data_IF_970390110728
#
_entry.id   IF_970390110728
#
_cell.length_a   1.000
_cell.length_b   1.000
_cell.length_c   1.000
_cell.angle_alpha   90.00
_cell.angle_beta   90.00
_cell.angle_gamma   90.00
#
_symmetry.space_group_name_H-M   'P 1'
#
loop_
_entity.id
_entity.type
_entity.pdbx_description
1 polymer ?
#
# COMPACT_ATOMS: atom_id res chain seq x y z
N UNK A 1 -5.71 -21.60 9.07
CA UNK A 1 -5.30 -20.35 9.42
C UNK A 1 -3.95 -20.41 9.16
N UNK A 2 -3.49 -19.08 8.19
CA UNK A 2 -2.45 -19.25 7.29
C UNK A 2 -2.14 -17.80 7.49
N UNK A 3 -0.73 -17.79 8.25
CA UNK A 3 0.24 -15.90 8.49
C UNK A 3 0.42 -15.81 7.62
N UNK A 4 0.03 -14.60 6.16
CA UNK A 4 0.41 -14.68 5.14
C UNK A 4 1.35 -13.25 5.85
N UNK A 5 2.73 -13.33 6.01
CA UNK A 5 3.04 -11.69 5.56
C UNK A 5 3.16 -11.53 4.76
N UNK A 6 2.61 -9.80 4.45
CA UNK A 6 2.82 -9.58 2.94
C UNK A 6 3.27 -7.94 3.85
N UNK A 7 3.96 -7.79 2.66
CA UNK A 7 4.35 -6.11 2.89
C UNK A 7 3.82 -5.03 1.77
N UNK A 8 2.60 -4.52 2.74
CA UNK A 8 1.66 -3.36 2.44
C UNK A 8 2.32 -2.31 2.07
N UNK A 9 2.85 -1.58 1.00
CA UNK A 9 3.26 -0.09 0.65
C UNK A 9 1.96 0.58 0.69
N UNK A 10 1.81 1.56 1.30
CA UNK A 10 0.87 2.93 2.46
C UNK A 10 1.68 4.07 2.15
N UNK A 11 0.57 4.91 1.88
CA UNK A 11 1.47 6.83 1.56
C UNK A 11 0.32 6.79 2.39
N UNK A 12 0.96 7.92 3.84
CA UNK A 12 0.22 8.96 4.47
C UNK A 12 0.74 10.28 4.79
N UNK A 13 -0.10 10.98 5.12
CA UNK A 13 -0.08 12.32 5.64
C UNK A 13 0.63 12.83 6.94
N UNK A 14 1.57 13.77 7.05
CA UNK A 14 2.44 13.65 8.39
C UNK A 14 1.55 14.55 9.71
N UNK A 15 2.34 12.96 10.82
CA UNK A 15 2.16 13.28 11.84
C UNK A 15 3.80 13.09 12.30
N UNK A 16 4.16 13.32 13.45
CA UNK A 16 5.53 13.20 14.32
C UNK A 16 5.49 12.47 15.80
N UNK A 17 6.85 12.16 15.82
CA UNK A 17 8.33 12.60 15.05
C UNK A 17 9.40 12.18 15.46
N UNK A 18 9.71 10.92 16.03
CA UNK A 18 11.06 10.44 16.98
C UNK A 18 11.21 9.12 16.99
N UNK A 19 12.41 8.47 15.84
CA UNK A 19 13.83 8.91 16.52
C UNK A 19 14.19 7.44 16.82
N UNK A 20 15.22 6.61 16.67
CA UNK A 20 16.66 6.96 15.81
C UNK A 20 16.87 6.00 15.31
N UNK A 21 17.94 5.92 14.17
CA UNK A 21 18.50 4.96 13.03
C UNK A 21 19.25 4.06 14.03
N UNK A 22 19.50 2.75 13.57
CA UNK A 22 20.21 1.57 13.52
C UNK A 22 21.07 1.59 12.47
N UNK A 23 22.60 1.51 12.19
CA UNK A 23 23.26 1.74 11.09
C UNK A 23 24.07 0.23 10.93
N UNK A 24 23.64 -0.44 9.43
CA UNK A 24 24.36 -1.25 9.04
C UNK A 24 24.36 -0.83 7.14
N UNK A 25 25.64 -0.20 7.17
CA UNK A 25 26.10 0.31 5.56
C UNK A 25 26.30 -0.90 4.66
N UNK A 26 25.05 -0.67 3.93
CA UNK A 26 25.23 -1.58 2.80
C UNK A 26 24.29 -2.01 1.84
N UNK A 27 23.61 -0.33 1.39
CA UNK A 27 22.32 -0.30 0.92
C UNK A 27 22.32 -0.46 -0.99
N UNK A 28 21.30 -1.06 -1.37
CA UNK A 28 21.06 -1.74 -2.80
C UNK A 28 21.47 -0.16 -3.42
N UNK A 29 22.27 -0.46 -4.98
CA UNK A 29 22.95 0.66 -5.76
C UNK A 29 21.33 1.23 -6.41
N UNK A 30 20.63 0.75 -6.49
CA UNK A 30 18.96 1.07 -7.69
C UNK A 30 18.01 2.27 -6.42
N UNK A 31 18.58 1.91 -5.21
CA UNK A 31 17.16 2.47 -3.92
C UNK A 31 17.45 4.28 -4.06
N UNK A 32 18.54 4.81 -4.78
CA UNK A 32 19.11 5.81 -4.11
C UNK A 32 18.73 7.11 -5.22
N UNK A 33 18.14 7.20 -5.80
CA UNK A 33 17.18 8.20 -6.49
C UNK A 33 15.40 8.86 -5.68
N UNK A 34 15.60 9.43 -5.00
CA UNK A 34 14.59 10.89 -4.60
C UNK A 34 13.43 11.10 -5.45
N UNK A 35 12.25 10.10 -5.38
CA UNK A 35 11.22 10.47 -6.52
C UNK A 35 10.53 11.43 -6.14
N UNK A 36 10.20 12.26 -6.64
CA UNK A 36 8.75 13.63 -6.60
C UNK A 36 7.89 13.30 -5.64
N UNK A 37 7.34 14.18 -4.60
CA UNK A 37 5.67 13.93 -4.30
C UNK A 37 4.93 14.56 -5.30
N UNK A 38 3.88 13.24 -5.20
CA UNK A 38 2.99 13.63 -6.03
C UNK A 38 1.38 13.92 -5.53
N UNK A 39 0.45 14.25 -6.74
CA UNK A 39 -0.81 13.94 -6.03
C UNK A 39 -1.67 13.07 -6.69
N UNK A 40 -2.48 12.12 -5.72
CA UNK A 40 -4.14 10.93 -6.51
C UNK A 40 -4.74 12.08 -6.20
N UNK A 41 -5.99 11.03 -6.78
CA UNK A 41 -7.35 10.57 -6.32
C UNK A 41 -7.88 9.60 -5.82
N UNK A 42 -8.48 9.22 -4.85
CA UNK A 42 -9.26 7.57 -4.34
C UNK A 42 -10.49 7.96 -4.30
N UNK A 43 -11.48 7.18 -5.43
CA UNK A 43 -12.56 7.28 -5.50
C UNK A 43 -13.47 5.55 -6.22
N UNK A 44 -12.93 5.42 -7.49
CA UNK A 44 -13.67 4.17 -7.97
C UNK A 44 -13.64 2.84 -7.28
N UNK A 45 -14.80 2.78 -6.29
CA UNK A 45 -15.04 1.05 -6.00
C UNK A 45 -15.26 0.20 -6.57
N UNK A 46 -14.57 -0.63 -6.10
CA UNK A 46 -14.38 -2.31 -7.05
C UNK A 46 -14.49 -3.45 -6.02
N UNK A 47 -15.49 -4.09 -5.90
CA UNK A 47 -15.40 -5.58 -4.95
C UNK A 47 -14.68 -6.49 -5.77
N UNK A 48 -13.49 -7.07 -4.71
CA UNK A 48 -12.77 -7.98 -5.08
C UNK A 48 -13.11 -9.10 -3.62
N UNK A 49 -12.94 -10.59 -4.17
CA UNK A 49 -13.42 -11.66 -3.30
C UNK A 49 -13.05 -11.51 -1.82
N UNK A 50 -12.30 -10.60 -1.33
CA UNK A 50 -11.64 -10.58 0.00
C UNK A 50 -11.94 -9.03 0.84
N UNK A 51 -12.46 -7.99 -0.18
CA UNK A 51 -12.59 -6.73 -0.19
C UNK A 51 -13.27 -5.99 -0.95
N UNK A 52 -13.50 -4.71 -0.48
CA UNK A 52 -14.08 -3.51 -1.27
C UNK A 52 -12.59 -2.66 -1.39
N UNK A 53 -12.45 -2.63 -2.82
CA UNK A 53 -10.92 -1.65 -2.76
C UNK A 53 -11.51 -0.34 -3.10
N UNK A 54 -11.03 1.11 -3.20
CA UNK A 54 -10.53 2.17 -3.87
C UNK A 54 -9.95 2.46 -4.85
N UNK A 55 -10.07 1.87 -6.36
CA UNK A 55 -8.67 2.75 -6.98
C UNK A 55 -7.97 3.91 -6.77
N UNK A 56 -7.00 3.99 -7.34
CA UNK A 56 -6.05 5.26 -7.00
C UNK A 56 -5.86 5.84 -8.59
N UNK A 57 -5.68 7.19 -8.93
CA UNK A 57 -5.32 7.33 -10.05
C UNK A 57 -4.79 8.80 -9.84
N UNK A 58 -3.49 9.20 -10.59
CA UNK A 58 -2.77 8.23 -11.85
C UNK A 58 -2.26 7.31 -10.92
N UNK A 59 -2.58 6.03 -11.16
CA UNK A 59 -1.74 5.16 -10.85
C UNK A 59 -0.15 4.77 -10.75
N UNK A 60 0.33 5.40 -12.21
CA UNK A 60 1.91 5.33 -12.46
C UNK A 60 3.11 5.43 -11.22
N UNK A 61 2.51 6.85 -10.61
CA UNK A 61 3.15 7.19 -9.65
C UNK A 61 3.85 6.67 -8.24
N UNK A 62 2.63 5.78 -8.21
CA UNK A 62 2.41 4.46 -7.24
C UNK A 62 3.36 3.08 -7.57
N UNK A 63 3.17 2.89 -8.81
CA UNK A 63 3.63 1.50 -9.58
C UNK A 63 5.09 2.20 -9.64
N UNK A 64 5.73 2.95 -9.80
CA UNK A 64 7.00 3.22 -9.75
C UNK A 64 8.02 3.39 -8.61
N UNK A 65 7.27 3.91 -7.42
CA UNK A 65 7.52 3.48 -6.32
C UNK A 65 7.82 1.92 -6.18
N UNK A 66 6.59 1.25 -5.70
CA UNK A 66 6.43 -0.56 -5.97
C UNK A 66 8.06 -0.48 -6.93
N UNK A 67 7.93 -0.32 -7.73
CA UNK A 67 9.15 -0.95 -8.86
C UNK A 67 10.49 -0.37 -8.56
N UNK A 68 10.37 0.01 -7.96
CA UNK A 68 12.24 0.63 -7.18
C UNK A 68 12.28 -0.22 -5.75
N UNK A 69 11.16 -0.06 -4.92
CA UNK A 69 10.97 -1.02 -3.99
C UNK A 69 11.12 -2.33 -4.07
N UNK A 70 10.65 -3.28 -5.48
CA UNK A 70 10.82 -4.67 -5.53
C UNK A 70 12.80 -4.42 -6.17
N UNK A 71 12.77 -4.02 -6.88
CA UNK A 71 14.36 -3.49 -7.42
C UNK A 71 15.18 -3.87 -6.05
N UNK A 72 14.59 -3.02 -5.05
CA UNK A 72 15.43 -3.24 -3.37
C UNK A 72 15.51 -4.47 -3.01
N UNK A 73 14.01 -4.80 -2.85
CA UNK A 73 14.19 -6.47 -2.63
C UNK A 73 14.84 -7.29 -2.90
N UNK A 74 14.90 -7.37 -4.05
CA UNK A 74 15.78 -8.33 -5.69
C UNK A 74 17.35 -8.46 -5.14
N UNK A 75 18.02 -6.92 -5.16
CA UNK A 75 19.25 -6.88 -4.89
C UNK A 75 19.57 -6.82 -3.62
N UNK A 76 18.62 -7.58 -2.70
CA UNK A 76 18.80 -7.78 -0.96
C UNK A 76 18.92 -9.18 -0.91
N UNK A 77 17.55 -9.40 -1.21
CA UNK A 77 16.87 -11.10 -1.11
C UNK A 77 17.66 -12.00 -2.50
N UNK A 78 17.91 -11.47 -3.72
CA UNK A 78 18.21 -12.55 -4.85
C UNK A 78 16.61 -12.61 -5.62
N UNK A 79 15.94 -13.01 -4.62
CA UNK A 79 14.47 -12.56 -5.33
C UNK A 79 13.56 -12.11 -4.99
N UNK A 80 12.15 -11.77 -5.77
CA UNK A 80 11.19 -11.42 -5.25
C UNK A 80 10.03 -11.90 -5.33
N UNK A 81 9.69 -12.15 -4.28
CA UNK A 81 8.48 -13.31 -3.68
C UNK A 81 7.31 -12.97 -4.23
N UNK A 82 6.47 -11.43 -4.23
CA UNK A 82 5.67 -11.47 -5.05
C UNK A 82 5.73 -11.20 -6.36
N UNK A 83 4.44 -11.59 -7.35
CA UNK A 83 4.36 -11.10 -9.05
C UNK A 83 4.74 -9.91 -9.15
N UNK A 84 5.21 -9.82 -10.30
CA UNK A 84 5.49 -8.17 -10.39
C UNK A 84 3.76 -7.70 -11.28
N UNK A 85 3.24 -8.92 -11.79
CA UNK A 85 2.10 -8.08 -12.48
C UNK A 85 0.56 -7.98 -11.57
N UNK A 86 -0.58 -7.93 -12.14
CA UNK A 86 -1.79 -7.89 -10.98
C UNK A 86 -1.77 -7.07 -9.84
N UNK A 87 -0.64 -6.20 -9.81
CA UNK A 87 -1.65 -5.26 -8.67
C UNK A 87 -1.70 -3.91 -9.34
N UNK A 88 -2.94 -3.65 -8.85
CA UNK A 88 -3.47 -2.35 -9.36
C UNK A 88 -3.60 -1.10 -8.11
N UNK A 89 -2.75 0.21 -8.02
CA UNK A 89 -3.37 0.79 -6.80
C UNK A 89 -4.34 0.73 -6.00
N UNK A 90 -4.36 0.83 -4.66
CA UNK A 90 -5.60 1.09 -4.41
C UNK A 90 -6.19 0.95 -2.97
N UNK A 91 -6.66 1.07 -2.19
CA UNK A 91 -6.90 1.26 -0.70
C UNK A 91 -8.13 0.88 -0.61
N UNK A 92 -7.66 -0.49 0.45
CA UNK A 92 -8.56 -1.46 0.72
C UNK A 92 -9.73 -0.40 2.13
N UNK A 93 -11.17 -0.53 1.88
CA UNK A 93 -11.73 0.19 2.92
C UNK A 93 -13.09 -0.83 3.76
N UNK A 94 -13.29 -1.97 3.23
CA UNK A 94 -13.53 -3.32 3.80
C UNK A 94 -13.15 -4.91 3.13
N UNK A 95 -13.19 -5.10 4.41
CA UNK A 95 -12.81 -6.98 3.82
C UNK A 95 -13.87 -7.66 4.16
N UNK A 96 -14.34 -8.49 3.61
CA UNK A 96 -15.11 -9.76 3.99
C UNK A 96 -14.57 -10.81 5.31
N UNK A 97 -15.11 -10.96 6.17
CA UNK A 97 -15.00 -11.43 7.26
C UNK A 97 -15.33 -13.89 7.41
N UNK A 98 -16.21 -13.62 5.93
CA UNK A 98 -16.28 -14.97 5.66
C UNK A 98 -16.88 -14.62 4.31
N UNK A 99 -17.35 -16.37 4.48
CA UNK A 99 -18.48 -16.67 2.81
C UNK A 99 -19.74 -15.86 2.85
N UNK A 100 -20.11 -15.07 1.64
CA UNK A 100 -21.11 -14.63 1.64
C UNK A 100 -21.25 -14.44 0.21
N UNK A 101 -22.82 -14.10 -0.30
CA UNK A 101 -23.09 -13.25 -1.83
C UNK A 101 -22.73 -11.86 -1.81
N UNK A 102 -21.98 -11.52 -2.77
CA UNK A 102 -21.60 -10.18 -3.48
C UNK A 102 -22.48 -9.29 -3.41
N UNK A 103 -23.91 -9.47 -3.60
CA UNK A 103 -25.02 -8.90 -4.43
C UNK A 103 -25.41 -7.89 -3.66
N UNK A 104 -25.78 -7.97 -2.07
CA UNK A 104 -26.07 -6.74 -0.99
C UNK A 104 -25.23 -5.58 -1.41
N UNK A 105 -23.50 -5.98 -1.54
CA UNK A 105 -22.74 -4.68 -1.56
C UNK A 105 -22.55 -4.31 -2.64
N UNK A 106 -22.37 -5.23 -4.05
CA UNK A 106 -22.72 -4.17 -5.31
C UNK A 106 -23.98 -3.68 -5.23
N UNK A 107 -25.31 -3.96 -5.08
CA UNK A 107 -26.57 -2.90 -4.99
C UNK A 107 -26.41 -1.83 -3.71
N UNK A 108 -25.80 -1.82 -2.75
CA UNK A 108 -25.50 -1.01 -2.05
C UNK A 108 -24.31 0.38 -2.71
N UNK A 109 -23.41 -0.37 -3.57
CA UNK A 109 -22.06 0.37 -3.41
C UNK A 109 -23.15 1.40 -5.12
N UNK A 110 -24.02 0.89 -5.86
CA UNK A 110 -24.65 1.33 -7.33
C UNK A 110 -25.18 2.28 -6.72
N UNK A 111 -25.81 2.64 -5.55
CA UNK A 111 -26.76 3.89 -4.71
C UNK A 111 -25.70 4.80 -4.52
N UNK A 112 -24.56 4.93 -4.32
CA UNK A 112 -23.63 6.13 -4.00
C UNK A 112 -23.10 6.69 -5.28
N UNK A 113 -23.23 8.30 -5.26
CA UNK A 113 -22.38 9.06 -5.59
C UNK A 113 -21.49 9.39 -4.92
N UNK A 114 -20.19 8.75 -5.09
CA UNK A 114 -18.95 8.67 -4.66
C UNK A 114 -17.98 9.63 -5.04
N UNK A 115 -17.95 10.92 -4.44
CA UNK A 115 -16.83 11.64 -4.95
C UNK A 115 -15.27 11.55 -5.04
N UNK A 116 -14.51 11.35 -5.63
CA UNK A 116 -12.92 11.16 -5.29
C UNK A 116 -12.49 11.70 -4.38
N UNK A 117 -11.78 11.53 -3.49
CA UNK A 117 -10.92 11.88 -2.70
C UNK A 117 -9.07 12.32 -2.87
N UNK A 118 -9.03 13.59 -2.90
CA UNK A 118 -7.92 13.91 -3.27
C UNK A 118 -6.74 14.21 -2.03
N UNK A 119 -5.20 13.23 -2.49
CA UNK A 119 -4.08 13.19 -1.58
C UNK A 119 -3.05 13.82 -2.10
N UNK A 120 -2.16 14.34 -1.24
CA UNK A 120 -1.10 14.40 -2.06
C UNK A 120 0.07 13.50 -1.00
N UNK A 121 0.82 12.55 -1.76
CA UNK A 121 1.59 11.79 -1.60
C UNK A 121 3.30 12.49 -1.06
N UNK A 122 3.97 12.45 0.17
CA UNK A 122 5.32 13.05 0.63
C UNK A 122 5.73 11.48 1.12
N UNK A 123 5.93 10.51 1.22
CA UNK A 123 6.15 9.62 2.00
C UNK A 123 6.10 8.14 1.34
N UNK A 124 6.77 6.96 1.23
CA UNK A 124 6.52 5.46 1.31
C UNK A 124 7.08 5.20 2.74
N UNK A 125 6.28 3.80 3.35
CA UNK A 125 6.84 3.42 4.68
C UNK A 125 6.73 1.89 4.30
N UNK A 126 8.14 1.44 4.87
CA UNK A 126 8.30 -0.23 5.55
C UNK A 126 7.33 0.02 6.64
N UNK A 127 6.74 -0.98 6.60
CA UNK A 127 5.85 -1.29 8.10
C UNK A 127 6.16 -3.06 8.13
N UNK A 128 5.78 -3.47 9.67
CA UNK A 128 5.83 -4.23 10.53
C UNK A 128 4.31 -4.48 10.37
N UNK A 129 3.67 -5.35 9.66
CA UNK A 129 2.22 -6.10 10.16
C UNK A 129 1.84 -7.19 10.45
N UNK A 130 0.80 -7.17 11.58
CA UNK A 130 0.58 -8.01 12.16
C UNK A 130 -1.11 -7.83 11.79
N UNK A 131 -1.83 -9.34 12.16
CA UNK A 131 -3.00 -9.39 12.21
C UNK A 131 -3.38 -10.16 13.03
N UNK A 132 -3.53 -9.38 14.70
CA UNK A 132 -3.81 -9.70 15.99
C UNK A 132 -5.18 -8.73 15.97
N UNK A 133 -5.92 -9.85 16.95
CA UNK A 133 -7.42 -9.39 17.25
C UNK A 133 -8.74 -9.61 16.23
N UNK A 134 -8.07 -10.22 15.05
CA UNK A 134 -8.58 -10.19 14.15
C UNK A 134 -8.98 -8.94 13.05
N UNK A 135 -7.77 -8.19 13.74
CA UNK A 135 -7.39 -6.60 13.34
C UNK A 135 -6.29 -6.55 12.31
N UNK A 136 -5.50 -5.39 11.76
CA UNK A 136 -4.70 -5.55 11.19
C UNK A 136 -3.51 -4.49 11.92
N UNK A 137 -3.02 -4.79 12.78
CA UNK A 137 -2.13 -3.95 13.74
C UNK A 137 -0.54 -3.57 12.72
N UNK A 138 -0.03 -2.54 12.54
CA UNK A 138 0.86 -1.93 12.43
C UNK A 138 1.99 -0.92 13.04
N UNK A 139 3.70 -1.10 13.01
CA UNK A 139 4.11 -0.36 13.21
C UNK A 139 5.03 0.48 11.87
N UNK A 140 5.61 1.47 11.89
CA UNK A 140 6.72 1.99 10.60
C UNK A 140 7.56 1.66 11.17
N UNK A 141 8.08 0.45 10.25
CA UNK A 141 9.89 0.41 10.59
C UNK A 141 10.57 1.55 9.71
N UNK A 142 10.42 2.14 8.61
CA UNK A 142 11.33 3.08 7.88
C UNK A 142 10.29 4.01 7.21
N UNK A 143 10.68 4.94 7.29
CA UNK A 143 10.19 6.17 6.12
C UNK A 143 10.96 6.63 5.32
N UNK A 144 10.63 6.65 3.87
CA UNK A 144 11.19 7.06 2.92
C UNK A 144 10.81 8.48 2.27
N UNK A 145 11.11 9.96 2.44
CA UNK A 145 10.39 10.98 2.38
C UNK A 145 10.99 11.08 0.41
N UNK A 146 9.73 11.41 -0.23
CA UNK A 146 9.30 12.15 -1.59
C UNK A 146 9.29 13.82 -1.94
N UNK A 147 9.84 13.96 -2.60
CA UNK A 147 9.63 15.31 -2.80
C UNK A 147 11.10 16.09 -2.86
#
# INVERSE_FOLDING_TARGET
MAASHHAGDRLRRRGQGSGRPGNRAGGPRAARRRRPAFNIEIGSAVIDPEAILLRVHPDGPVRQIRDGIRSAIGDVLGEVPERAEGFPPHVSVAYSAGDGPAEPVAQALAGLDLTPARARISSAELIVLHRDHQMYEWESFATVPLG
#
